data_IF_600798206880
#
_entry.id   IF_600798206880
#
_cell.length_a   1.000
_cell.length_b   1.000
_cell.length_c   1.000
_cell.angle_alpha   90.00
_cell.angle_beta   90.00
_cell.angle_gamma   90.00
#
_symmetry.space_group_name_H-M   'P 1'
#
loop_
_entity.id
_entity.type
_entity.pdbx_description
1 polymer ?
#
# COMPACT_ATOMS: atom_id res chain seq x y z
N UNK A 1 5.30 -10.26 56.00
CA UNK A 1 5.18 -9.39 54.98
C UNK A 1 5.66 -9.65 53.96
N UNK A 2 5.31 -9.83 52.98
CA UNK A 2 5.32 -11.10 51.53
C UNK A 2 6.58 -10.18 50.55
N UNK A 3 7.39 -10.63 49.91
CA UNK A 3 8.14 -10.06 48.60
C UNK A 3 7.09 -9.94 47.66
N UNK A 4 7.22 -8.71 47.10
CA UNK A 4 6.55 -8.31 45.87
C UNK A 4 7.47 -8.75 44.56
N UNK A 5 6.80 -10.07 43.80
CA UNK A 5 7.24 -9.96 42.28
C UNK A 5 7.33 -8.68 41.54
N UNK A 6 8.16 -8.24 40.95
CA UNK A 6 8.04 -7.45 40.00
C UNK A 6 7.83 -8.26 38.63
N UNK A 7 6.78 -8.51 37.63
CA UNK A 7 6.53 -9.39 37.06
C UNK A 7 7.46 -8.21 35.85
N UNK A 8 8.31 -8.16 35.55
CA UNK A 8 8.92 -8.08 34.07
C UNK A 8 8.16 -8.55 32.99
N UNK A 9 6.95 -8.01 32.23
CA UNK A 9 6.75 -8.24 30.86
C UNK A 9 7.88 -8.47 29.48
N UNK A 10 8.60 -9.45 29.50
CA UNK A 10 9.37 -9.01 28.30
C UNK A 10 8.20 -8.83 27.72
N UNK A 11 8.28 -7.76 26.75
CA UNK A 11 7.68 -7.30 25.35
C UNK A 11 8.56 -8.06 24.04
N UNK A 12 7.59 -9.15 23.94
CA UNK A 12 7.96 -9.91 22.30
C UNK A 12 8.01 -9.06 21.28
N UNK A 13 9.36 -8.76 20.84
CA UNK A 13 9.46 -7.90 19.75
C UNK A 13 8.04 -7.78 18.39
N UNK A 14 7.67 -7.39 17.94
CA UNK A 14 6.77 -7.36 16.67
C UNK A 14 7.67 -8.59 15.55
N UNK A 15 6.46 -9.29 15.02
CA UNK A 15 6.93 -10.07 13.77
C UNK A 15 7.48 -9.10 12.74
N UNK A 16 8.42 -9.42 11.79
CA UNK A 16 8.83 -8.81 10.72
C UNK A 16 7.74 -8.64 9.70
N UNK A 17 6.49 -8.63 9.52
CA UNK A 17 5.71 -8.63 9.21
C UNK A 17 4.80 -7.20 9.71
N UNK A 18 4.91 -7.18 10.83
CA UNK A 18 3.90 -6.01 11.37
C UNK A 18 5.06 -4.53 11.70
N UNK A 19 6.09 -5.09 11.56
CA UNK A 19 7.09 -3.73 11.27
C UNK A 19 7.27 -3.48 10.12
N UNK A 20 6.88 -4.18 9.13
CA UNK A 20 7.04 -4.44 7.44
C UNK A 20 6.11 -3.16 7.07
N UNK A 21 5.01 -3.51 7.29
CA UNK A 21 3.02 -2.99 7.34
C UNK A 21 3.68 -1.91 7.69
N UNK A 22 4.18 -1.56 9.04
CA UNK A 22 4.26 -0.18 9.96
C UNK A 22 5.66 0.73 8.87
N UNK A 23 6.45 0.04 8.50
CA UNK A 23 7.47 0.92 7.71
C UNK A 23 7.27 1.45 6.09
N UNK A 24 6.27 0.17 5.86
CA UNK A 24 5.31 0.80 4.68
C UNK A 24 4.55 2.27 4.70
N UNK A 25 3.98 2.27 5.65
CA UNK A 25 2.95 3.14 5.68
C UNK A 25 3.49 4.60 6.31
N UNK A 26 4.50 4.25 7.48
CA UNK A 26 5.07 5.77 7.63
C UNK A 26 6.05 6.42 6.39
N UNK A 27 6.66 5.08 5.69
CA UNK A 27 7.08 6.02 4.19
C UNK A 27 6.38 6.72 3.86
N UNK A 28 5.56 6.24 3.55
CA UNK A 28 3.90 6.61 2.54
C UNK A 28 4.05 7.95 3.00
N UNK A 29 3.53 8.04 4.19
CA UNK A 29 3.03 8.86 5.15
C UNK A 29 3.92 10.46 5.10
N UNK A 30 5.22 10.22 5.21
CA UNK A 30 6.21 11.14 5.14
C UNK A 30 6.55 11.81 3.55
N UNK A 31 5.70 11.05 2.61
CA UNK A 31 6.19 11.50 1.46
C UNK A 31 4.44 13.09 1.37
N UNK A 32 3.87 12.99 1.97
CA UNK A 32 2.94 14.01 1.58
C UNK A 32 3.01 15.30 2.47
N UNK A 33 4.43 15.68 3.00
CA UNK A 33 4.91 16.80 3.56
C UNK A 33 6.24 17.35 2.63
N UNK A 34 6.95 16.28 2.67
CA UNK A 34 8.31 16.55 1.38
C UNK A 34 8.52 15.06 0.90
N UNK A 35 8.32 15.37 -0.52
CA UNK A 35 8.52 14.11 -0.96
C UNK A 35 10.34 13.56 -0.60
N UNK A 36 10.77 12.80 -0.40
CA UNK A 36 11.86 11.93 -0.29
C UNK A 36 13.38 12.10 -1.44
N UNK A 37 13.83 12.73 -1.28
CA UNK A 37 15.22 12.84 -2.44
C UNK A 37 15.61 11.63 -2.92
N UNK A 38 15.68 10.69 -2.42
CA UNK A 38 15.95 8.82 -3.05
C UNK A 38 14.45 8.78 -3.61
N UNK A 39 13.31 9.30 -4.03
CA UNK A 39 12.35 9.13 -4.45
C UNK A 39 12.23 9.93 -6.10
N UNK A 40 13.03 9.29 -7.18
CA UNK A 40 12.88 9.72 -8.14
C UNK A 40 11.41 10.38 -9.25
N UNK A 41 11.87 11.39 -9.22
CA UNK A 41 11.39 12.27 -9.89
C UNK A 41 9.92 11.63 -11.07
N UNK A 42 11.03 11.11 -11.77
CA UNK A 42 10.38 10.01 -12.81
C UNK A 42 9.10 8.83 -12.41
N UNK A 43 9.78 8.55 -11.44
CA UNK A 43 8.95 7.30 -10.36
C UNK A 43 7.78 7.96 -9.55
N UNK A 44 7.61 9.25 -10.13
CA UNK A 44 6.27 10.01 -8.94
C UNK A 44 5.10 9.97 -9.36
N UNK A 45 4.59 8.67 -9.14
CA UNK A 45 3.09 8.26 -10.00
C UNK A 45 2.61 7.47 -8.42
N UNK A 46 1.22 6.63 -8.92
CA UNK A 46 0.48 6.06 -7.74
C UNK A 46 1.65 4.92 -7.52
N UNK A 47 1.98 3.95 -8.62
CA UNK A 47 2.34 2.72 -8.79
C UNK A 47 3.91 3.22 -7.91
N UNK A 48 4.52 4.32 -8.26
CA UNK A 48 5.93 4.75 -7.62
C UNK A 48 6.11 4.82 -6.23
N UNK A 49 4.49 5.44 -5.88
CA UNK A 49 4.61 5.50 -4.23
C UNK A 49 4.51 4.42 -3.63
N UNK A 50 4.09 3.04 -4.04
CA UNK A 50 4.24 2.09 -3.54
C UNK A 50 5.05 1.08 -3.54
N UNK A 51 5.73 1.02 -4.64
CA UNK A 51 7.33 0.81 -5.15
C UNK A 51 8.62 1.27 -3.78
N UNK A 52 8.35 2.42 -3.94
CA UNK A 52 9.04 3.48 -3.35
C UNK A 52 8.86 3.16 -1.62
N UNK A 53 7.56 3.02 -1.15
CA UNK A 53 7.46 2.77 0.43
C UNK A 53 7.90 1.10 0.72
N UNK A 54 7.39 0.51 -0.25
CA UNK A 54 7.64 -1.05 -0.12
C UNK A 54 9.22 -1.20 0.00
N UNK A 55 10.03 -0.69 -0.73
CA UNK A 55 11.18 -0.72 -1.25
C UNK A 55 12.49 -0.90 -0.19
N UNK A 56 11.79 0.60 0.43
CA UNK A 56 12.41 1.75 2.05
C UNK A 56 12.19 0.58 2.82
N UNK A 57 11.10 0.52 3.21
CA UNK A 57 10.55 -0.76 3.93
C UNK A 57 11.48 -1.75 4.22
N UNK A 58 11.45 -2.60 3.15
CA UNK A 58 12.71 -3.55 2.99
C UNK A 58 14.03 -3.63 3.40
N UNK A 59 14.51 -2.24 2.87
CA UNK A 59 15.63 -1.61 2.59
C UNK A 59 16.59 -1.45 4.48
N UNK A 60 15.59 -0.98 4.68
CA UNK A 60 15.47 -0.47 6.52
C UNK A 60 15.42 -2.24 7.09
N UNK A 61 14.55 -2.97 6.61
CA UNK A 61 14.53 -4.17 7.79
C UNK A 61 15.05 -5.58 7.18
N UNK A 62 15.23 -5.73 5.98
CA UNK A 62 15.96 -7.17 5.70
C UNK A 62 15.90 -6.57 3.76
N UNK A 63 17.15 -5.79 3.83
CA UNK A 63 17.96 -5.41 2.56
C UNK A 63 17.49 -6.93 1.30
N UNK A 64 17.96 -7.89 1.79
CA UNK A 64 18.27 -9.10 1.22
C UNK A 64 17.03 -9.68 0.34
N UNK A 65 15.47 -8.86 1.02
CA UNK A 65 14.62 -8.96 -0.11
C UNK A 65 14.06 -8.31 -0.39
N UNK A 66 15.05 -7.26 -0.74
CA UNK A 66 14.28 -5.92 -1.79
C UNK A 66 14.76 -6.84 -3.41
N UNK A 67 15.81 -7.55 -3.97
CA UNK A 67 15.95 -8.11 -5.43
C UNK A 67 14.79 -9.31 -5.57
N UNK A 68 13.88 -9.77 -4.68
CA UNK A 68 12.78 -10.61 -4.92
C UNK A 68 11.31 -10.15 -4.35
N UNK A 69 11.62 -8.69 -4.46
CA UNK A 69 10.40 -7.83 -3.29
C UNK A 69 9.02 -7.94 -4.86
N UNK A 70 9.43 -8.03 -6.16
CA UNK A 70 8.68 -7.79 -7.44
C UNK A 70 8.76 -8.73 -8.25
N UNK A 71 7.76 -9.78 -8.77
CA UNK A 71 8.04 -10.94 -9.36
C UNK A 71 7.12 -10.32 -10.41
N UNK A 72 8.02 -10.71 -11.73
CA UNK A 72 7.16 -10.82 -13.20
C UNK A 72 6.01 -11.62 -13.87
N UNK A 73 5.80 -11.30 -14.98
CA UNK A 73 4.69 -12.54 -15.46
C UNK A 73 5.15 -13.68 -15.88
N UNK A 74 6.14 -14.05 -15.47
CA UNK A 74 7.25 -15.36 -15.88
C UNK A 74 7.72 -16.15 -14.40
N UNK A 75 6.94 -15.18 -13.43
CA UNK A 75 7.86 -15.60 -12.10
C UNK A 75 8.48 -15.43 -11.36
N UNK A 76 9.68 -14.84 -11.96
CA UNK A 76 10.73 -14.38 -11.86
C UNK A 76 10.96 -12.92 -10.87
N UNK A 77 12.10 -12.46 -10.46
CA UNK A 77 12.38 -11.41 -9.63
C UNK A 77 12.47 -10.47 -10.66
N UNK A 78 11.38 -9.05 -10.66
CA UNK A 78 11.93 -7.97 -11.51
C UNK A 78 12.41 -6.53 -10.77
N UNK A 79 13.35 -5.51 -11.50
CA UNK A 79 13.26 -4.70 -11.00
C UNK A 79 12.67 -3.65 -11.19
N UNK A 80 11.69 -3.05 -11.51
CA UNK A 80 10.80 -3.13 -11.65
C UNK A 80 9.16 -3.27 -12.30
N UNK A 81 8.19 -2.96 -11.72
CA UNK A 81 6.88 -3.00 -11.93
C UNK A 81 5.67 -1.56 -11.97
N UNK A 82 4.99 -1.87 -13.33
CA UNK A 82 3.89 -0.99 -13.60
C UNK A 82 2.96 -1.08 -12.02
N UNK A 83 1.37 -0.56 -12.22
CA UNK A 83 0.97 -0.94 -11.25
C UNK A 83 -0.16 -2.14 -11.81
N UNK A 84 -0.30 -2.47 -13.00
CA UNK A 84 -1.01 -3.84 -13.85
C UNK A 84 0.28 -4.93 -13.11
N UNK A 85 1.07 -4.93 -13.56
CA UNK A 85 2.04 -5.69 -13.02
C UNK A 85 2.07 -6.20 -11.46
N UNK A 86 2.13 -5.06 -10.71
CA UNK A 86 2.21 -4.56 -9.13
C UNK A 86 0.92 -6.28 -8.85
N UNK A 87 -0.03 -5.36 -9.40
CA UNK A 87 -1.22 -6.10 -8.38
C UNK A 87 -1.53 -7.84 -9.28
N UNK A 88 -1.14 -8.06 -10.33
CA UNK A 88 -0.91 -9.46 -11.07
C UNK A 88 0.00 -10.38 -10.52
N UNK A 89 1.19 -9.78 -9.93
CA UNK A 89 1.96 -10.68 -9.52
C UNK A 89 2.86 -10.61 -8.48
N UNK A 90 2.63 -9.10 -7.81
CA UNK A 90 3.07 -9.17 -6.16
C UNK A 90 2.49 -8.99 -5.45
N UNK A 91 0.80 -8.58 -5.91
CA UNK A 91 -0.27 -8.36 -4.42
C UNK A 91 -0.92 -9.75 -4.77
N UNK A 92 -2.15 -10.08 -3.58
CA UNK A 92 -3.09 -10.89 -3.78
C UNK A 92 -3.90 -9.88 -3.30
N UNK A 93 -5.29 -10.40 -4.15
CA UNK A 93 -7.01 -9.80 -3.81
C UNK A 93 -7.15 -10.02 -2.52
N UNK A 94 -7.60 -9.51 -1.75
CA UNK A 94 -8.50 -10.04 -1.05
C UNK A 94 -10.32 -9.88 -0.96
N UNK A 95 -11.14 -8.74 -1.30
CA UNK A 95 -11.96 -8.48 -1.62
C UNK A 95 -12.45 -7.48 -2.36
N UNK A 96 -13.41 -7.33 -3.08
CA UNK A 96 -14.07 -5.87 -3.29
C UNK A 96 -15.06 -4.93 -2.80
N UNK A 97 -14.59 -5.35 -1.22
CA UNK A 97 -15.25 -4.15 -0.14
C UNK A 97 -14.35 -3.64 1.01
N UNK A 98 -14.19 -2.65 1.81
CA UNK A 98 -13.29 -2.30 2.20
C UNK A 98 -13.68 -2.52 3.86
N UNK A 99 -14.91 -2.29 4.14
CA UNK A 99 -15.91 -1.86 5.40
C UNK A 99 -15.42 -3.69 6.19
N UNK A 100 -16.16 -4.59 5.02
CA UNK A 100 -16.38 -6.12 5.86
C UNK A 100 -14.61 -6.83 6.28
N UNK A 101 -13.79 -6.75 4.91
CA UNK A 101 -11.99 -6.83 5.66
C UNK A 101 -11.24 -6.07 6.13
N UNK A 102 -11.53 -4.85 6.72
CA UNK A 102 -11.05 -4.36 7.61
C UNK A 102 -9.31 -4.21 7.20
N UNK A 103 -8.92 -3.76 6.07
CA UNK A 103 -8.05 -4.02 5.37
C UNK A 103 -6.79 -3.62 6.48
N UNK A 104 -5.35 -3.95 6.23
CA UNK A 104 -4.40 -3.46 6.98
C UNK A 104 -3.54 -2.51 6.74
N UNK A 105 -2.63 -1.76 7.55
CA UNK A 105 -1.65 -1.04 7.14
C UNK A 105 -0.63 -1.15 5.66
N UNK A 106 -0.65 -0.55 5.45
CA UNK A 106 0.31 -0.90 3.79
C UNK A 106 -0.72 -1.68 2.71
N UNK A 107 -2.22 -2.85 2.92
CA UNK A 107 -2.55 -2.92 1.83
C UNK A 107 -3.35 -1.94 0.76
N UNK A 108 -3.82 -2.44 -0.29
CA UNK A 108 -3.84 -1.51 -1.27
C UNK A 108 -5.16 -1.04 -1.51
N UNK A 109 -5.88 -0.56 -1.66
CA UNK A 109 -7.24 0.34 -2.42
C UNK A 109 -6.75 -0.23 -4.15
N UNK A 110 -7.60 -0.67 -5.00
CA UNK A 110 -6.84 -0.46 -6.40
C UNK A 110 -8.41 -0.16 -7.57
N UNK A 111 -7.94 0.84 -8.03
CA UNK A 111 -9.03 1.11 -9.26
C UNK A 111 -8.50 1.18 -10.82
N UNK A 112 -9.19 0.83 -11.61
CA UNK A 112 -9.02 1.02 -13.17
C UNK A 112 -10.03 1.35 -13.61
N UNK A 113 -9.75 2.24 -14.45
CA UNK A 113 -10.36 3.33 -15.61
C UNK A 113 -9.78 2.92 -16.68
N UNK A 114 -11.02 2.82 -17.44
CA UNK A 114 -10.46 2.82 -19.59
C UNK A 114 -10.32 4.62 -19.76
N UNK A 115 -10.19 3.97 -21.02
CA UNK A 115 -9.70 5.59 -21.91
C UNK A 115 -9.06 6.31 -21.52
N UNK A 116 -7.38 5.48 -21.27
CA UNK A 116 -6.06 5.91 -21.05
C UNK A 116 -5.27 6.66 -22.25
N UNK A 117 -4.38 7.15 -22.53
CA UNK A 117 -3.16 7.56 -23.30
C UNK A 117 -3.21 6.20 -24.43
N UNK A 118 -3.44 6.63 -25.67
CA UNK A 118 -3.82 5.20 -26.64
C UNK A 118 -4.68 4.07 -26.34
N UNK A 119 -6.03 4.30 -25.69
CA UNK A 119 -6.91 3.76 -24.77
C UNK A 119 -6.92 2.95 -24.02
N UNK A 120 -5.73 2.47 -23.36
CA UNK A 120 -5.00 1.55 -22.87
C UNK A 120 -5.63 1.95 -21.35
N UNK A 121 -5.82 0.84 -20.50
CA UNK A 121 -6.45 0.89 -19.15
C UNK A 121 -5.28 1.59 -18.43
N UNK A 122 -5.78 2.31 -17.35
CA UNK A 122 -5.20 3.42 -16.48
C UNK A 122 -5.51 2.32 -15.20
N UNK A 123 -4.67 1.73 -14.19
CA UNK A 123 -4.53 1.56 -12.70
C UNK A 123 -3.82 2.47 -11.66
N UNK A 124 -4.79 2.91 -10.46
CA UNK A 124 -4.57 4.13 -9.80
C UNK A 124 -4.20 3.35 -8.43
N UNK A 125 -3.52 3.18 -7.60
CA UNK A 125 -2.97 2.95 -6.41
C UNK A 125 -3.25 3.60 -5.36
N UNK A 126 -3.85 2.96 -3.74
CA UNK A 126 -3.82 3.65 -2.48
C UNK A 126 -3.54 2.86 -1.98
N UNK A 127 -2.65 3.35 -0.66
CA UNK A 127 -2.08 2.79 0.04
C UNK A 127 -2.99 2.74 1.58
N UNK A 128 -3.46 1.64 1.72
CA UNK A 128 -4.35 2.07 3.43
C UNK A 128 -3.41 2.58 4.45
N UNK A 129 -3.81 2.80 5.48
CA UNK A 129 -3.45 3.55 6.61
C UNK A 129 -4.17 3.66 7.87
N UNK A 130 -4.19 2.82 8.97
CA UNK A 130 -5.06 2.86 10.18
C UNK A 130 -4.17 3.97 10.53
N UNK A 131 -5.30 4.76 11.56
CA UNK A 131 -4.90 5.59 12.23
C UNK A 131 -6.00 6.03 13.63
N UNK A 132 -5.80 5.98 15.10
CA UNK A 132 -6.69 6.58 15.80
C UNK A 132 -7.38 7.00 15.30
N UNK A 133 -7.20 8.17 14.63
CA UNK A 133 -8.49 9.12 14.01
C UNK A 133 -9.24 8.73 13.41
N UNK A 134 -8.84 7.84 12.54
CA UNK A 134 -10.04 7.14 11.75
C UNK A 134 -9.11 6.33 10.54
N UNK A 135 -9.27 5.61 9.60
CA UNK A 135 -8.58 5.04 8.64
C UNK A 135 -8.41 6.13 7.34
N UNK A 136 -7.40 5.82 6.62
CA UNK A 136 -7.01 6.80 5.93
C UNK A 136 -6.09 5.82 4.52
N UNK A 137 -6.85 6.50 3.21
CA UNK A 137 -5.40 6.23 2.14
C UNK A 137 -4.69 7.41 1.76
N UNK A 138 -3.32 6.99 1.45
CA UNK A 138 -2.19 7.47 0.92
C UNK A 138 -2.04 7.27 -0.38
N UNK A 139 -1.97 8.41 -1.39
CA UNK A 139 -2.19 8.13 -2.62
C UNK A 139 -0.91 9.06 -3.55
N UNK A 140 -0.30 9.19 -4.83
CA UNK A 140 -0.07 10.20 -5.46
C UNK A 140 -1.42 10.43 -7.16
N UNK A 141 -1.25 11.32 -6.89
CA UNK A 141 -2.73 11.60 -8.53
C UNK A 141 -2.14 10.80 -9.54
N UNK A 142 -1.32 10.72 -9.85
CA UNK A 142 -0.65 10.36 -11.26
C UNK A 142 -0.25 11.70 -12.09
N UNK A 143 -1.01 12.95 -12.09
CA UNK A 143 -0.06 14.21 -12.71
C UNK A 143 1.53 14.12 -12.48
N UNK A 144 1.71 14.62 -13.52
CA UNK A 144 3.65 14.98 -13.54
C UNK A 144 3.50 16.58 -12.64
N UNK A 145 4.44 16.29 -11.19
CA UNK A 145 4.87 17.47 -10.63
C UNK A 145 3.63 17.65 -9.41
N UNK A 146 2.49 16.88 -9.78
CA UNK A 146 1.68 16.60 -8.27
C UNK A 146 2.17 16.11 -6.79
N UNK A 147 1.62 16.33 -5.83
CA UNK A 147 2.14 16.44 -4.32
C UNK A 147 1.25 14.73 -4.12
N UNK A 148 1.67 13.78 -3.51
CA UNK A 148 1.17 12.73 -2.66
C UNK A 148 -0.29 13.33 -1.83
N UNK A 149 -0.84 12.94 -2.12
CA UNK A 149 -2.19 13.18 -0.82
C UNK A 149 -2.55 11.73 -0.19
N UNK A 150 -4.19 12.54 0.84
CA UNK A 150 -4.55 11.55 1.67
C UNK A 150 -5.83 11.78 1.63
N UNK A 151 -6.52 11.00 2.14
CA UNK A 151 -8.28 11.14 2.33
C UNK A 151 -8.86 10.19 3.26
N UNK A 152 -9.56 10.14 3.66
CA UNK A 152 -10.16 9.63 4.96
C UNK A 152 -11.30 8.42 4.13
N UNK A 153 -10.55 7.37 4.34
CA UNK A 153 -11.70 5.92 3.83
C UNK A 153 -13.06 7.00 4.06
N UNK A 154 -13.62 6.70 5.23
CA UNK A 154 -14.95 7.12 5.36
C UNK A 154 -15.21 8.22 4.22
N UNK A 155 -14.70 9.47 4.12
CA UNK A 155 -15.24 10.12 2.80
C UNK A 155 -14.97 10.01 1.67
N UNK A 156 -14.23 8.97 1.05
CA UNK A 156 -14.06 8.24 0.16
C UNK A 156 -14.96 7.32 -0.41
N UNK A 157 -15.90 6.60 1.02
CA UNK A 157 -16.83 5.74 0.80
C UNK A 157 -18.65 6.50 0.55
N UNK A 158 -18.51 7.64 1.34
CA UNK A 158 -19.95 8.07 1.61
C UNK A 158 -20.03 9.39 0.19
N UNK A 159 -18.70 10.41 0.30
CA UNK A 159 -18.90 11.36 -1.28
C UNK A 159 -18.11 11.67 -2.05
N UNK A 160 -17.04 10.51 -2.06
CA UNK A 160 -16.28 10.48 -3.53
C UNK A 160 -17.20 10.60 -4.45
N UNK A 161 -16.70 10.84 -6.01
CA UNK A 161 -17.17 10.54 -7.46
C UNK A 161 -17.31 9.17 -7.32
N UNK A 162 -18.60 8.98 -7.99
CA UNK A 162 -18.98 7.18 -8.11
C UNK A 162 -17.48 6.45 -8.65
N UNK A 163 -17.07 7.10 -9.40
CA UNK A 163 -15.70 6.35 -10.06
C UNK A 163 -15.04 6.19 -9.28
N UNK A 164 -14.78 6.66 -7.91
CA UNK A 164 -13.82 6.78 -7.04
C UNK A 164 -14.15 5.58 -5.23
N UNK A 165 -15.46 5.49 -5.40
CA UNK A 165 -15.90 4.78 -3.92
C UNK A 165 -15.44 3.65 -4.38
N UNK A 166 -14.92 3.00 -3.51
CA UNK A 166 -14.39 1.57 -3.01
C UNK A 166 -15.32 1.01 -2.69
N UNK A 167 -16.62 1.03 -3.67
CA UNK A 167 -17.76 -0.17 -3.37
C UNK A 167 -17.43 -1.31 -3.99
N UNK A 168 -18.78 -2.36 -3.73
CA UNK A 168 -18.80 -3.74 -4.45
C UNK A 168 -18.78 -3.15 -5.51
N UNK A 169 -19.96 -2.65 -6.17
CA UNK A 169 -20.56 -2.15 -7.25
C UNK A 169 -20.14 -1.29 -8.18
N UNK A 170 -18.94 -0.82 -7.56
CA UNK A 170 -18.31 0.45 -8.27
C UNK A 170 -17.49 -0.76 -9.70
N UNK A 171 -17.69 -0.91 -10.87
CA UNK A 171 -16.85 -1.23 -11.53
C UNK A 171 -15.80 -1.30 -11.85
N UNK A 172 -14.95 0.27 -11.64
CA UNK A 172 -13.74 0.98 -11.35
C UNK A 172 -13.06 0.19 -10.11
N UNK A 173 -13.19 -0.03 -9.00
CA UNK A 173 -13.40 -0.80 -8.10
C UNK A 173 -12.58 -2.19 -8.08
N UNK A 174 -10.91 -2.37 -8.51
CA UNK A 174 -10.80 -4.03 -8.32
C UNK A 174 -10.81 -4.60 -7.19
N UNK A 175 -10.90 -4.04 -5.82
CA UNK A 175 -10.66 -4.56 -4.42
C UNK A 175 -9.77 -3.90 -3.84
N UNK A 176 -9.53 -4.57 -2.62
CA UNK A 176 -8.59 -4.08 -1.63
C UNK A 176 -7.53 -5.57 -1.83
N UNK A 177 -6.45 -4.79 -1.71
CA UNK A 177 -4.80 -6.36 -2.43
C UNK A 177 -3.91 -6.27 -0.89
N UNK A 178 -3.47 -7.11 -0.60
CA UNK A 178 -2.30 -7.40 0.29
C UNK A 178 -1.00 -7.74 -0.53
N UNK A 179 -0.15 -7.73 -0.09
CA UNK A 179 1.35 -7.55 -0.92
C UNK A 179 1.76 -9.23 -0.54
N UNK A 180 2.06 -10.23 -1.50
CA UNK A 180 2.00 -11.74 -1.11
C UNK A 180 3.02 -11.49 -0.08
N UNK A 181 4.21 -11.30 0.34
CA UNK A 181 5.34 -11.04 0.92
C UNK A 181 4.81 -10.84 2.37
N UNK A 182 3.63 -9.94 2.58
CA UNK A 182 2.88 -10.09 4.27
C UNK A 182 1.98 -11.10 4.44
N UNK A 183 1.66 -12.18 3.48
CA UNK A 183 0.85 -12.70 3.86
C UNK A 183 1.72 -14.18 4.87
N UNK A 184 1.27 -13.99 5.77
CA UNK A 184 1.81 -15.61 6.58
C UNK A 184 1.26 -16.65 6.12
N UNK A 185 2.40 -17.51 5.39
CA UNK A 185 1.79 -18.89 5.29
C UNK A 185 1.24 -19.41 6.53
N UNK A 186 -0.16 -19.27 6.22
CA UNK A 186 -1.39 -20.29 6.82
C UNK A 186 -0.69 -21.65 6.70
#
# INVERSE_FOLDING_TARGET
>A
MMPALMAAALIASPPLTSLWRRVVVETAVLQLERPDPGWQEEQRDCAGLVRFAYRTALDRLDPKLVPTLWSGPDGKPIAYSDAETLLAHSFRPLRREVVSIRPEDGDLLAFRHEGGPGGAPVFHLMIYVRAPEGDFVVYHPGERGASVRTGKVRELLEAAPAEWKPIPLNPRFLGVFVHRGLVTHG
#
